data_IF_157300137542
#
_entry.id   IF_157300137542
#
_cell.length_a   1.000
_cell.length_b   1.000
_cell.length_c   1.000
_cell.angle_alpha   90.00
_cell.angle_beta   90.00
_cell.angle_gamma   90.00
#
_symmetry.space_group_name_H-M   'P 1'
#
loop_
_entity.id
_entity.type
_entity.pdbx_description
1 polymer ?
#
# COMPACT_ATOMS: atom_id res chain seq x y z
N UNK A 1 -15.06 18.34 -29.13
CA UNK A 1 -15.65 17.03 -29.53
C UNK A 1 -14.84 15.55 -28.83
N UNK A 2 -14.24 15.63 -27.15
CA UNK A 2 -15.52 15.04 -26.93
C UNK A 2 -15.22 13.34 -26.82
N UNK A 3 -14.42 12.95 -25.53
CA UNK A 3 -14.74 11.78 -24.95
C UNK A 3 -13.88 11.54 -23.78
N UNK A 4 -13.77 12.03 -22.65
CA UNK A 4 -13.71 11.33 -21.40
C UNK A 4 -14.20 11.18 -20.30
N UNK A 5 -14.85 10.07 -20.54
CA UNK A 5 -15.65 9.25 -19.68
C UNK A 5 -14.67 8.13 -19.12
N UNK A 6 -14.76 7.75 -17.59
CA UNK A 6 -14.60 6.52 -17.03
C UNK A 6 -13.95 6.71 -15.15
N UNK A 7 -14.61 7.29 -14.44
CA UNK A 7 -14.36 7.50 -13.27
C UNK A 7 -15.53 5.92 -12.54
N UNK A 8 -14.72 4.53 -12.22
CA UNK A 8 -15.41 3.42 -11.91
C UNK A 8 -15.90 3.46 -10.48
N UNK A 9 -17.49 3.49 -10.27
CA UNK A 9 -18.06 3.42 -9.13
C UNK A 9 -17.14 2.01 -8.34
N UNK A 10 -16.90 1.87 -6.92
CA UNK A 10 -16.61 0.86 -5.98
C UNK A 10 -18.32 0.67 -5.70
N UNK A 11 -19.08 -0.51 -6.15
CA UNK A 11 -19.84 -1.32 -5.49
C UNK A 11 -20.08 -2.00 -4.27
N UNK A 12 -19.73 -1.34 -3.14
CA UNK A 12 -20.00 -2.39 -2.21
C UNK A 12 -21.14 -3.32 -2.40
N UNK A 13 -20.86 -4.51 -1.91
CA UNK A 13 -22.45 -5.49 -2.13
C UNK A 13 -22.81 -6.21 -1.37
N UNK A 14 -24.25 -5.67 -0.73
CA UNK A 14 -24.76 -6.30 0.30
C UNK A 14 -25.01 -7.72 0.22
N UNK A 15 -24.74 -8.02 1.19
CA UNK A 15 -24.73 -10.14 1.46
C UNK A 15 -26.55 -10.17 1.78
N UNK A 16 -27.77 -10.60 0.90
CA UNK A 16 -28.64 -10.93 1.11
C UNK A 16 -29.19 -12.17 1.68
N UNK A 17 -29.23 -12.42 2.34
CA UNK A 17 -29.50 -13.77 3.00
C UNK A 17 -31.07 -13.87 2.65
N UNK A 18 -31.22 -15.05 2.54
CA UNK A 18 -32.65 -15.56 1.92
C UNK A 18 -33.76 -16.51 2.87
N UNK A 19 -34.85 -15.40 3.11
CA UNK A 19 -35.89 -15.43 4.36
C UNK A 19 -37.56 -14.91 3.39
N UNK A 20 -37.90 -16.28 3.16
CA UNK A 20 -39.45 -16.45 2.34
C UNK A 20 -40.44 -15.67 3.58
N UNK A 21 -41.56 -14.67 3.13
CA UNK A 21 -42.40 -14.06 4.16
C UNK A 21 -43.49 -13.19 3.39
N UNK A 22 -44.59 -13.47 2.65
CA UNK A 22 -45.69 -12.73 2.44
C UNK A 22 -46.14 -11.87 2.63
N UNK A 23 -46.50 -10.46 2.55
CA UNK A 23 -47.38 -9.52 2.76
C UNK A 23 -47.67 -7.77 2.49
N UNK A 24 -48.70 -7.81 1.89
CA UNK A 24 -49.26 -6.82 1.12
C UNK A 24 -48.69 -5.40 1.43
N UNK A 25 -48.82 -4.26 0.30
CA UNK A 25 -49.49 -3.22 0.13
C UNK A 25 -49.31 -2.21 1.71
N UNK A 26 -48.23 -1.17 1.06
CA UNK A 26 -48.60 -0.08 1.70
C UNK A 26 -47.69 1.09 0.76
N UNK A 27 -48.52 2.46 0.11
CA UNK A 27 -47.65 3.67 -0.24
C UNK A 27 -47.04 4.41 0.70
N UNK A 28 -45.79 4.22 0.86
CA UNK A 28 -45.36 5.41 1.42
C UNK A 28 -43.68 5.72 0.98
N UNK A 29 -43.89 6.94 0.81
CA UNK A 29 -42.83 8.38 -0.43
C UNK A 29 -41.15 6.99 0.25
N UNK A 30 -40.44 7.10 -0.58
CA UNK A 30 -38.80 6.99 -0.36
C UNK A 30 -38.53 8.17 0.07
N UNK A 31 -38.46 8.59 1.33
CA UNK A 31 -37.09 9.64 1.22
C UNK A 31 -35.81 9.31 0.48
N UNK A 32 -35.21 10.86 -0.42
CA UNK A 32 -34.23 10.30 -1.01
C UNK A 32 -33.10 9.93 -0.16
N UNK A 33 -32.45 8.68 0.18
CA UNK A 33 -31.37 9.03 0.40
C UNK A 33 -30.57 8.75 -0.62
N UNK A 34 -30.47 9.85 -0.95
CA UNK A 34 -29.24 10.68 -1.70
C UNK A 34 -28.11 10.29 0.08
N UNK A 35 -27.51 9.18 0.20
CA UNK A 35 -26.36 9.20 1.07
C UNK A 35 -25.58 10.51 0.49
N UNK A 36 -25.61 11.70 0.71
CA UNK A 36 -24.50 12.20 1.38
C UNK A 36 -23.35 12.09 1.35
N UNK A 37 -22.22 11.49 0.65
CA UNK A 37 -21.31 10.74 0.91
C UNK A 37 -20.41 11.75 1.15
N UNK A 38 -20.47 12.90 2.12
CA UNK A 38 -19.61 13.71 2.30
C UNK A 38 -17.83 13.39 2.58
N UNK A 39 -17.53 12.45 2.26
CA UNK A 39 -16.12 12.32 2.02
C UNK A 39 -15.50 12.29 1.23
N UNK A 40 -16.42 12.53 0.02
CA UNK A 40 -16.13 13.06 -1.17
C UNK A 40 -16.30 14.26 -2.00
N UNK A 41 -16.51 15.48 -1.19
CA UNK A 41 -16.78 16.63 -1.73
C UNK A 41 -15.73 16.81 -2.66
N UNK A 42 -15.78 16.81 -3.92
CA UNK A 42 -14.31 17.08 -4.82
C UNK A 42 -14.82 18.59 -4.93
N UNK A 43 -14.14 19.46 -4.67
CA UNK A 43 -13.92 20.77 -4.76
C UNK A 43 -12.86 21.00 -5.62
N UNK A 44 -13.70 21.82 -6.74
CA UNK A 44 -12.73 21.91 -8.15
C UNK A 44 -11.63 22.35 -7.68
N UNK A 45 -10.75 21.87 -7.78
CA UNK A 45 -8.87 22.86 -7.84
C UNK A 45 -8.72 23.85 -8.97
N UNK A 46 -8.22 24.70 -8.64
CA UNK A 46 -8.09 26.27 -9.60
C UNK A 46 -7.09 25.39 -10.48
N UNK A 47 -7.54 25.98 -12.24
CA UNK A 47 -6.70 25.97 -12.70
C UNK A 47 -5.82 25.13 -12.85
N UNK A 48 -4.90 23.89 -13.39
CA UNK A 48 -4.24 23.13 -13.34
C UNK A 48 -3.62 22.39 -12.34
N UNK A 49 -4.19 22.75 -11.24
CA UNK A 49 -3.46 21.53 -10.03
C UNK A 49 -4.31 20.30 -9.76
N UNK A 50 -5.38 19.93 -10.07
CA UNK A 50 -6.17 18.70 -11.17
C UNK A 50 -5.12 17.90 -11.68
N UNK A 51 -4.62 18.61 -12.74
CA UNK A 51 -3.60 17.92 -13.57
C UNK A 51 -2.22 17.88 -13.02
N UNK A 52 -1.76 18.69 -12.45
CA UNK A 52 -0.69 18.69 -11.66
C UNK A 52 -0.66 17.92 -10.27
N UNK A 53 -1.56 17.20 -9.67
CA UNK A 53 -2.12 16.53 -8.78
C UNK A 53 -2.14 15.46 -8.82
N UNK A 54 -2.49 15.15 -10.02
CA UNK A 54 -2.84 13.11 -10.87
C UNK A 54 -1.01 12.82 -11.17
N UNK A 55 -0.62 14.30 -11.98
CA UNK A 55 0.73 13.76 -12.70
C UNK A 55 2.14 13.50 -11.55
N UNK A 56 1.86 14.58 -10.57
CA UNK A 56 2.88 14.89 -9.74
C UNK A 56 3.04 13.92 -7.84
N UNK A 57 1.73 14.04 -7.75
CA UNK A 57 1.24 13.04 -6.81
C UNK A 57 0.77 11.49 -6.99
N UNK A 58 0.24 11.40 -7.79
CA UNK A 58 -0.23 10.13 -7.55
C UNK A 58 0.60 9.35 -8.92
N UNK A 59 1.34 10.00 -9.88
CA UNK A 59 2.59 9.24 -10.41
C UNK A 59 3.95 9.52 -9.64
N UNK A 60 4.14 10.17 -8.43
CA UNK A 60 5.33 9.53 -7.95
C UNK A 60 5.02 8.31 -6.77
N UNK A 61 3.90 7.41 -6.47
CA UNK A 61 3.68 6.61 -5.83
C UNK A 61 4.89 5.40 -6.42
N UNK A 62 5.42 4.98 -7.35
CA UNK A 62 5.94 3.58 -7.93
C UNK A 62 7.33 3.70 -7.67
N UNK A 63 8.01 5.09 -7.70
CA UNK A 63 9.43 5.49 -7.35
C UNK A 63 9.48 5.16 -5.56
N UNK A 64 8.55 4.54 -4.51
CA UNK A 64 9.38 4.51 -3.70
C UNK A 64 9.10 3.51 -3.18
N UNK A 65 9.13 2.19 -3.87
CA UNK A 65 9.29 0.96 -3.38
C UNK A 65 10.56 0.55 -3.85
N UNK A 66 11.18 0.54 -3.02
CA UNK A 66 12.66 0.80 -3.08
C UNK A 66 13.05 -0.55 -2.11
N UNK A 67 13.68 -1.54 -2.25
CA UNK A 67 14.40 -2.40 -1.30
C UNK A 67 15.89 -2.11 -1.13
N UNK A 68 16.42 -1.99 0.25
CA UNK A 68 17.62 -1.87 0.86
C UNK A 68 18.10 -3.19 0.83
N UNK A 69 19.28 -2.66 -0.26
CA UNK A 69 20.57 -3.49 -0.29
C UNK A 69 21.75 -3.06 0.44
N UNK A 70 23.16 -3.66 0.47
CA UNK A 70 23.88 -3.29 1.64
C UNK A 70 24.45 -1.53 1.02
N UNK A 71 24.92 -1.75 -0.27
CA UNK A 71 25.38 -0.79 -0.54
C UNK A 71 24.33 0.80 -0.68
N UNK A 72 22.85 0.62 -0.45
CA UNK A 72 22.05 1.23 -0.67
C UNK A 72 22.01 2.17 1.12
N UNK A 73 22.19 0.50 2.00
CA UNK A 73 22.51 1.05 3.61
C UNK A 73 23.79 1.60 3.90
N UNK A 74 24.89 1.30 3.11
CA UNK A 74 25.91 2.40 3.18
C UNK A 74 25.32 3.92 2.86
N UNK A 75 25.14 4.01 1.24
CA UNK A 75 24.57 5.44 0.77
C UNK A 75 23.92 6.34 1.90
N UNK A 76 23.14 5.59 2.43
CA UNK A 76 21.63 5.99 3.71
C UNK A 76 22.59 6.25 5.04
N UNK A 77 23.32 5.77 5.39
CA UNK A 77 24.53 5.98 6.79
C UNK A 77 25.57 7.33 6.48
N UNK A 78 25.97 7.49 5.04
CA UNK A 78 26.40 8.17 4.90
C UNK A 78 26.64 9.64 5.13
N UNK A 79 27.43 10.30 5.68
CA UNK A 79 27.17 11.95 6.17
C UNK A 79 26.68 13.12 4.92
N UNK A 80 27.29 12.43 3.81
CA UNK A 80 26.82 13.46 2.57
C UNK A 80 25.39 12.97 2.38
N UNK A 81 24.42 12.53 2.82
CA UNK A 81 23.37 11.98 3.01
C UNK A 81 22.66 13.60 2.90
N UNK A 82 22.88 14.49 3.74
CA UNK A 82 22.49 15.62 4.44
C UNK A 82 22.36 16.44 3.16
N UNK A 83 23.38 16.45 2.43
CA UNK A 83 23.98 17.39 1.27
C UNK A 83 23.00 17.37 -0.05
N UNK A 84 22.95 15.83 -0.11
CA UNK A 84 22.37 14.85 -1.21
C UNK A 84 20.82 15.76 -1.27
N UNK A 85 20.11 15.06 0.07
CA UNK A 85 18.71 15.49 0.07
C UNK A 85 18.48 16.82 0.32
N UNK A 86 19.14 18.01 0.51
CA UNK A 86 19.21 19.47 0.36
C UNK A 86 19.14 19.71 -1.23
N UNK A 87 20.33 19.19 -2.21
CA UNK A 87 20.44 19.54 -3.11
C UNK A 87 19.50 18.95 -3.99
N UNK A 88 18.92 17.78 -3.62
CA UNK A 88 17.53 16.97 -4.30
C UNK A 88 16.17 17.73 -3.81
N UNK A 89 16.29 18.55 -3.10
CA UNK A 89 14.83 18.67 -2.55
C UNK A 89 14.19 19.81 -3.34
N UNK A 90 14.55 20.60 -4.57
CA UNK A 90 13.67 21.18 -5.42
C UNK A 90 12.82 20.31 -6.64
N UNK A 91 13.76 19.02 -6.82
CA UNK A 91 13.23 17.50 -7.44
C UNK A 91 12.22 16.69 -6.75
N UNK A 92 12.21 17.03 -5.39
CA UNK A 92 11.33 15.88 -4.65
C UNK A 92 10.06 16.10 -4.93
N UNK A 93 9.62 15.49 -5.52
CA UNK A 93 7.96 15.08 -6.07
C UNK A 93 6.72 15.68 -4.39
N UNK A 94 7.38 15.10 -3.55
CA UNK A 94 6.52 15.25 -2.43
C UNK A 94 6.68 17.10 -2.13
N UNK A 95 7.80 18.32 -1.86
CA UNK A 95 7.76 19.26 -2.11
C UNK A 95 7.14 20.02 -2.94
N UNK A 96 7.21 19.66 -4.35
CA UNK A 96 6.62 20.02 -5.49
C UNK A 96 5.07 20.00 -5.44
N UNK A 97 4.56 19.03 -4.58
CA UNK A 97 3.05 18.73 -4.32
C UNK A 97 2.64 19.54 -3.50
N UNK A 98 3.55 20.04 -2.47
CA UNK A 98 3.17 21.13 -1.46
C UNK A 98 3.62 22.72 -1.80
N UNK A 99 4.18 22.92 -3.29
CA UNK A 99 4.41 24.26 -3.71
C UNK A 99 2.80 24.71 -4.05
N UNK A 100 1.79 24.42 -3.91
CA UNK A 100 0.57 24.97 -3.76
C UNK A 100 0.04 25.63 -2.81
N UNK A 101 -0.26 24.84 -1.80
CA UNK A 101 -0.42 25.11 -0.09
C UNK A 101 0.34 26.21 -0.13
N UNK A 102 1.51 25.89 0.22
CA UNK A 102 2.60 26.83 0.91
C UNK A 102 3.02 28.12 -0.08
N UNK A 103 2.32 28.17 -1.06
CA UNK A 103 2.48 29.40 -1.80
C UNK A 103 1.00 30.60 -1.26
N UNK A 104 0.05 29.41 -1.01
CA UNK A 104 -1.26 30.11 -0.53
C UNK A 104 -0.65 30.68 0.75
N UNK A 105 -0.30 29.81 2.07
CA UNK A 105 -0.43 30.35 3.00
C UNK A 105 1.06 31.58 2.86
N UNK A 106 2.09 31.65 2.66
CA UNK A 106 3.34 32.59 1.64
C UNK A 106 2.48 33.76 1.64
N UNK A 107 1.15 33.73 0.11
CA UNK A 107 0.74 35.05 -0.16
C UNK A 107 -0.16 35.74 1.01
N UNK A 108 -0.51 35.05 1.79
CA UNK A 108 -1.68 35.50 2.75
C UNK A 108 -0.49 36.46 3.65
N UNK A 109 0.98 35.65 4.18
CA UNK A 109 2.14 36.24 4.85
C UNK A 109 2.47 37.59 4.13
N UNK A 110 2.30 37.60 2.88
CA UNK A 110 2.91 39.11 2.10
C UNK A 110 1.23 39.94 2.29
N UNK A 111 0.31 39.33 1.82
CA UNK A 111 -0.87 40.10 2.44
C UNK A 111 -0.80 41.03 3.82
N UNK A 112 -0.70 39.94 4.89
CA UNK A 112 -0.38 40.36 6.08
C UNK A 112 0.71 41.55 6.23
N UNK A 113 1.53 41.38 5.71
CA UNK A 113 3.26 42.39 5.70
C UNK A 113 2.45 43.66 4.95
N UNK A 114 1.70 43.73 3.92
CA UNK A 114 1.23 44.95 3.02
C UNK A 114 0.11 45.98 3.59
N UNK A 115 -1.31 45.16 3.60
CA UNK A 115 -2.12 45.42 4.56
C UNK A 115 -1.79 46.25 6.17
N UNK A 116 -0.94 45.43 6.69
CA UNK A 116 -0.73 45.52 8.13
C UNK A 116 -2.10 44.69 8.80
N UNK A 117 -1.66 43.80 10.21
CA UNK A 117 -2.85 43.38 10.83
C UNK A 117 -3.98 44.53 11.88
N UNK A 118 -5.46 44.93 11.05
CA UNK A 118 -5.58 45.78 11.41
C UNK A 118 -6.87 45.12 12.86
N UNK A 119 -6.17 46.39 14.03
CA UNK A 119 -6.08 46.00 15.36
C UNK A 119 -7.03 45.19 15.99
N UNK A 120 -8.42 45.21 15.62
CA UNK A 120 -10.03 44.98 15.69
C UNK A 120 -9.97 43.62 15.78
N UNK A 121 -9.36 42.63 15.18
CA UNK A 121 -9.56 41.25 15.18
C UNK A 121 -8.50 40.73 16.15
N UNK A 122 -7.57 41.15 17.03
CA UNK A 122 -6.75 40.24 18.19
C UNK A 122 -5.97 39.51 17.20
N UNK A 123 -5.82 39.29 16.04
CA UNK A 123 -4.69 38.48 15.84
C UNK A 123 -2.98 39.34 15.67
N UNK A 124 -3.29 39.77 16.07
CA UNK A 124 -1.74 39.88 16.35
C UNK A 124 -0.72 39.36 17.52
N UNK A 125 -1.34 38.67 18.01
CA UNK A 125 -0.90 37.78 19.91
C UNK A 125 -0.31 37.54 19.45
N UNK A 126 0.87 36.63 19.85
CA UNK A 126 1.68 35.18 19.71
C UNK A 126 1.22 34.20 20.69
N UNK A 127 0.72 34.50 21.60
CA UNK A 127 -0.17 33.85 22.50
C UNK A 127 -0.71 32.46 21.85
N UNK A 128 -1.72 32.47 21.15
CA UNK A 128 -2.57 31.67 20.82
C UNK A 128 -1.66 30.27 20.03
N UNK A 129 -0.98 30.66 19.06
CA UNK A 129 0.04 30.26 18.58
C UNK A 129 1.51 29.28 19.22
N UNK A 130 1.73 30.29 20.19
CA UNK A 130 2.59 29.12 21.10
C UNK A 130 2.20 28.36 22.10
N UNK A 131 0.57 28.58 22.19
CA UNK A 131 -0.04 27.41 23.64
C UNK A 131 -0.38 26.08 22.31
N UNK A 132 -0.81 26.39 20.91
CA UNK A 132 -1.67 25.42 20.13
C UNK A 132 -0.01 25.07 19.36
N UNK A 133 0.73 25.10 19.36
CA UNK A 133 2.31 24.74 18.28
C UNK A 133 2.69 23.14 19.64
N UNK A 134 2.74 23.10 20.40
CA UNK A 134 3.15 21.82 20.72
C UNK A 134 2.05 20.56 20.86
N UNK A 135 0.66 21.12 20.28
CA UNK A 135 -0.06 20.34 20.20
C UNK A 135 -0.36 20.02 18.74
N UNK A 136 -0.26 20.96 18.07
CA UNK A 136 -0.22 20.58 16.43
C UNK A 136 1.06 19.59 16.43
N UNK A 137 2.27 19.88 17.11
CA UNK A 137 3.15 18.86 17.03
C UNK A 137 2.96 17.17 17.48
N UNK A 138 2.37 17.55 17.95
CA UNK A 138 1.65 15.73 18.62
C UNK A 138 0.99 15.33 17.76
N UNK A 139 -0.05 15.99 17.28
CA UNK A 139 -1.34 15.55 16.79
C UNK A 139 -0.71 14.95 14.72
N UNK A 140 0.53 15.53 14.25
CA UNK A 140 1.08 15.47 13.45
C UNK A 140 1.84 13.57 13.56
N UNK A 141 2.63 13.82 15.07
CA UNK A 141 3.71 12.70 15.48
C UNK A 141 2.26 11.44 15.35
N UNK A 142 1.48 11.46 15.98
CA UNK A 142 0.69 10.70 16.16
C UNK A 142 0.07 10.21 14.95
N UNK A 143 0.11 10.78 14.22
CA UNK A 143 -0.75 10.43 12.78
C UNK A 143 0.60 9.81 12.11
N UNK A 144 1.69 10.01 12.02
CA UNK A 144 2.64 9.57 11.92
C UNK A 144 3.09 8.18 12.24
N UNK A 145 2.56 7.86 13.13
CA UNK A 145 3.25 6.52 14.09
C UNK A 145 2.35 5.52 14.01
N UNK A 146 0.60 6.28 13.76
CA UNK A 146 -0.44 5.39 13.27
C UNK A 146 -0.33 5.02 11.77
N UNK A 147 0.16 5.82 11.13
CA UNK A 147 0.59 5.63 9.54
C UNK A 147 2.08 4.43 9.36
N UNK A 148 2.79 4.72 10.01
CA UNK A 148 3.54 3.78 10.50
C UNK A 148 3.54 2.04 10.63
N UNK A 149 2.50 2.46 11.55
CA UNK A 149 1.66 1.02 12.27
C UNK A 149 1.63 -0.19 11.08
N UNK A 150 0.43 0.68 10.09
CA UNK A 150 -0.40 -0.06 8.97
C UNK A 150 0.79 -0.03 8.02
N UNK A 151 2.14 0.65 8.01
CA UNK A 151 2.97 -0.01 6.53
C UNK A 151 3.95 -1.11 7.32
N UNK A 152 4.13 -1.64 8.89
CA UNK A 152 4.45 -2.65 9.18
C UNK A 152 3.62 -3.87 9.18
N UNK A 153 2.51 -3.76 9.62
CA UNK A 153 1.36 -4.65 9.40
C UNK A 153 1.06 -5.11 7.83
N UNK A 154 1.50 -4.64 7.01
CA UNK A 154 1.27 -4.63 5.46
C UNK A 154 2.40 -5.63 4.98
N UNK A 155 4.06 -4.94 5.77
CA UNK A 155 5.08 -5.49 5.47
C UNK A 155 5.40 -7.02 6.27
N UNK A 156 4.91 -7.33 7.51
CA UNK A 156 4.46 -8.20 7.82
C UNK A 156 3.36 -9.48 7.11
N UNK A 157 2.25 -8.93 6.92
CA UNK A 157 1.50 -9.77 6.09
C UNK A 157 2.27 -10.58 4.78
N UNK A 158 3.09 -9.69 4.35
CA UNK A 158 4.18 -9.87 3.00
C UNK A 158 4.59 -10.55 3.28
N UNK A 159 5.83 -10.88 4.50
CA UNK A 159 6.91 -11.46 4.95
C UNK A 159 6.17 -12.74 5.17
N UNK A 160 5.08 -12.83 5.58
CA UNK A 160 4.13 -14.12 5.78
C UNK A 160 3.74 -14.81 4.43
N UNK A 161 3.38 -14.20 3.50
CA UNK A 161 2.70 -14.58 2.22
C UNK A 161 4.13 -15.67 1.49
N UNK A 162 5.69 -14.61 1.91
CA UNK A 162 7.01 -15.42 1.24
C UNK A 162 7.13 -16.69 2.19
N UNK A 163 7.15 -16.62 3.26
CA UNK A 163 7.50 -17.55 4.01
C UNK A 163 6.47 -18.68 4.42
N UNK A 164 5.04 -18.67 4.10
CA UNK A 164 4.58 -19.77 4.10
C UNK A 164 4.37 -20.29 3.06
N UNK A 165 4.23 -19.79 1.58
CA UNK A 165 4.65 -20.17 0.26
C UNK A 165 5.79 -21.00 -0.30
N UNK A 166 6.65 -20.57 0.88
CA UNK A 166 7.90 -21.42 0.60
C UNK A 166 7.96 -22.65 1.69
N UNK A 167 7.43 -22.72 2.30
CA UNK A 167 6.97 -23.89 3.49
C UNK A 167 5.59 -25.05 3.12
N UNK A 168 4.76 -24.33 2.29
CA UNK A 168 3.98 -25.06 1.96
C UNK A 168 4.66 -25.79 0.65
N UNK A 169 5.59 -25.25 -0.44
CA UNK A 169 6.23 -25.96 -1.42
C UNK A 169 7.11 -26.80 -0.52
N UNK A 170 7.94 -26.81 0.42
CA UNK A 170 8.58 -27.25 0.96
C UNK A 170 8.00 -28.95 1.52
N UNK A 171 6.76 -28.53 1.90
CA UNK A 171 5.85 -30.09 2.32
C UNK A 171 4.99 -30.93 1.02
N UNK A 172 5.11 -29.88 0.26
CA UNK A 172 4.90 -30.78 -0.71
C UNK A 172 5.38 -31.29 -1.65
N UNK A 173 6.84 -30.74 -1.81
CA UNK A 173 7.68 -31.69 -2.50
C UNK A 173 8.39 -32.36 -1.55
N UNK A 174 8.03 -33.16 -0.08
CA UNK A 174 8.83 -33.82 0.57
C UNK A 174 7.18 -34.85 0.55
N UNK A 175 6.13 -34.61 0.24
CA UNK A 175 5.34 -35.87 0.51
C UNK A 175 4.41 -36.34 -0.54
N UNK A 176 4.59 -35.56 -1.36
CA UNK A 176 4.02 -35.69 -2.83
C UNK A 176 4.52 -36.06 -3.94
N UNK A 177 3.88 -38.10 -4.02
CA UNK A 177 5.35 -38.46 -5.16
C UNK A 177 5.01 -37.92 -6.31
N UNK A 178 3.78 -37.48 -6.82
CA UNK A 178 3.16 -37.34 -8.29
C UNK A 178 4.14 -36.16 -9.01
N UNK A 179 4.65 -36.22 -9.66
CA UNK A 179 5.23 -34.60 -9.98
C UNK A 179 4.58 -33.96 -10.74
N UNK A 180 3.32 -34.03 -11.60
CA UNK A 180 2.85 -33.70 -12.41
C UNK A 180 1.70 -32.71 -11.06
N UNK A 181 1.28 -33.78 -10.00
CA UNK A 181 0.86 -32.74 -8.87
C UNK A 181 1.57 -31.95 -8.29
N UNK A 182 2.42 -32.30 -7.70
CA UNK A 182 3.79 -31.71 -7.15
C UNK A 182 3.91 -30.54 -7.78
N UNK A 183 4.53 -30.57 -8.85
CA UNK A 183 4.58 -29.13 -9.96
C UNK A 183 3.51 -28.39 -10.15
N UNK A 184 2.22 -28.91 -10.32
CA UNK A 184 1.05 -27.95 -9.96
C UNK A 184 0.25 -27.03 -9.14
N UNK A 185 0.53 -27.82 -8.01
CA UNK A 185 0.66 -26.68 -6.86
C UNK A 185 1.93 -26.16 -6.57
N UNK A 186 3.05 -26.21 -6.96
CA UNK A 186 4.05 -25.11 -6.88
C UNK A 186 3.87 -24.00 -7.94
N UNK A 187 3.48 -24.01 -9.39
CA UNK A 187 3.11 -23.38 -9.79
C UNK A 187 2.02 -22.16 -9.09
N UNK A 188 1.02 -23.10 -8.89
CA UNK A 188 -0.15 -22.05 -8.20
C UNK A 188 -0.05 -21.50 -6.89
N UNK A 189 1.26 -21.35 -5.83
CA UNK A 189 1.87 -21.18 -4.63
C UNK A 189 2.61 -19.88 -5.26
N UNK A 190 3.27 -20.00 -6.53
CA UNK A 190 3.77 -18.72 -7.06
C UNK A 190 2.92 -17.67 -7.63
N UNK A 191 1.96 -18.11 -8.64
CA UNK A 191 0.99 -17.84 -8.96
C UNK A 191 0.05 -16.87 -8.01
N UNK A 192 -0.12 -17.47 -7.36
CA UNK A 192 -1.05 -16.82 -5.74
C UNK A 192 -0.24 -15.36 -5.34
N UNK A 193 1.02 -15.69 -4.75
CA UNK A 193 1.53 -14.47 -4.87
C UNK A 193 1.63 -13.48 -5.31
N UNK A 194 2.40 -13.70 -7.16
CA UNK A 194 1.98 -12.90 -8.31
C UNK A 194 0.63 -12.00 -7.97
N UNK A 195 -0.37 -13.42 -8.52
CA UNK A 195 -1.81 -12.38 -8.41
C UNK A 195 -2.64 -11.67 -7.41
N UNK A 196 -1.62 -11.82 -6.14
CA UNK A 196 -2.04 -11.03 -4.81
C UNK A 196 -1.66 -9.63 -4.65
N UNK A 197 -0.22 -9.25 -5.65
CA UNK A 197 0.51 -8.39 -5.79
C UNK A 197 -0.34 -7.31 -6.95
N UNK A 198 -0.60 -8.51 -8.53
CA UNK A 198 -1.46 -7.58 -8.63
C UNK A 198 -2.49 -6.95 -8.29
N UNK A 199 -3.51 -8.01 -7.48
CA UNK A 199 -4.82 -7.29 -7.18
C UNK A 199 -4.84 -5.82 -6.18
N UNK A 200 -3.26 -5.87 -5.62
CA UNK A 200 -3.29 -4.36 -5.17
C UNK A 200 -2.52 -2.85 -5.81
N UNK A 201 -2.68 -3.19 -7.00
CA UNK A 201 -1.90 -2.30 -7.97
C UNK A 201 -2.59 -1.42 -8.21
N UNK A 202 -2.19 -0.05 -8.53
CA UNK A 202 -3.20 0.94 -9.33
C UNK A 202 -3.54 0.37 -10.51
N UNK A 203 -4.82 1.10 -11.06
CA UNK A 203 -5.51 0.68 -12.03
C UNK A 203 -4.61 0.67 -13.50
N UNK A 204 -3.39 1.51 -13.53
CA UNK A 204 -2.50 1.88 -14.70
C UNK A 204 -1.20 0.70 -14.58
N UNK A 205 -0.92 0.08 -13.57
CA UNK A 205 0.15 -0.99 -13.52
C UNK A 205 -0.36 -2.58 -13.37
N UNK A 206 -1.84 -2.48 -13.20
CA UNK A 206 -2.59 -3.63 -13.01
C UNK A 206 -2.15 -4.78 -14.32
N UNK A 207 -2.28 -4.31 -15.52
CA UNK A 207 -2.25 -4.98 -16.62
C UNK A 207 -1.18 -5.52 -16.99
N UNK A 208 0.35 -4.65 -16.82
CA UNK A 208 1.55 -5.22 -16.81
C UNK A 208 1.96 -6.69 -15.81
N UNK A 209 1.27 -6.25 -14.51
CA UNK A 209 1.34 -7.23 -13.73
C UNK A 209 0.66 -8.59 -13.40
N UNK A 210 -0.61 -8.16 -14.46
CA UNK A 210 -1.75 -9.70 -14.82
C UNK A 210 -0.88 -10.87 -15.54
N UNK A 211 0.14 -10.07 -16.32
CA UNK A 211 1.40 -11.11 -17.21
C UNK A 211 2.13 -11.88 -16.11
N UNK A 212 2.38 -11.55 -14.85
CA UNK A 212 3.46 -12.30 -14.02
C UNK A 212 3.21 -13.59 -13.51
N UNK A 213 1.85 -13.60 -12.99
CA UNK A 213 1.18 -14.59 -12.30
C UNK A 213 1.00 -15.79 -13.11
N UNK A 214 0.39 -15.09 -15.40
CA UNK A 214 -0.40 -16.03 -15.94
C UNK A 214 1.24 -16.82 -16.31
N UNK A 215 2.54 -16.14 -16.41
CA UNK A 215 3.92 -16.48 -17.17
C UNK A 215 3.77 -17.94 -16.23
N UNK A 216 3.98 -17.93 -15.17
CA UNK A 216 3.99 -19.14 -14.32
C UNK A 216 2.99 -20.67 -14.36
N UNK A 217 1.75 -20.13 -15.04
CA UNK A 217 1.52 -21.04 -15.47
C UNK A 217 0.82 -21.81 -16.75
N UNK A 218 0.52 -23.19 -16.60
CA UNK A 218 0.16 -23.98 -18.19
C UNK A 218 -0.79 -23.06 -18.39
N UNK A 219 -1.12 -23.37 -20.00
CA UNK A 219 -2.39 -22.76 -20.31
C UNK A 219 -3.54 -22.66 -20.06
N UNK A 220 -3.79 -24.04 -19.79
CA UNK A 220 -4.81 -24.80 -18.86
C UNK A 220 -5.23 -24.22 -17.61
N UNK A 221 -4.44 -24.13 -17.06
CA UNK A 221 -4.23 -23.27 -15.40
C UNK A 221 -4.59 -22.25 -15.90
N UNK A 222 -3.45 -21.33 -16.52
CA UNK A 222 -4.30 -20.03 -16.90
C UNK A 222 -5.61 -19.68 -16.74
N UNK A 223 -6.10 -20.43 -17.94
CA UNK A 223 -7.77 -20.41 -18.10
C UNK A 223 -8.77 -20.40 -17.35
N UNK A 224 -8.27 -21.38 -16.39
CA UNK A 224 -8.94 -21.77 -15.02
C UNK A 224 -8.76 -20.71 -14.05
N UNK A 225 -7.60 -20.01 -13.98
CA UNK A 225 -7.52 -18.68 -12.81
C UNK A 225 -8.09 -17.40 -13.54
N UNK A 226 -7.69 -17.02 -15.33
CA UNK A 226 -8.82 -16.17 -15.47
C UNK A 226 -10.25 -16.20 -15.36
N UNK A 227 -10.62 -17.49 -14.76
CA UNK A 227 -12.25 -17.24 -15.22
C UNK A 227 -12.58 -17.09 -13.55
N UNK A 228 -11.69 -17.09 -12.39
CA UNK A 228 -11.85 -16.41 -11.26
C UNK A 228 -11.64 -15.06 -11.09
N UNK A 229 -11.16 -14.35 -11.94
CA UNK A 229 -11.42 -12.83 -11.94
C UNK A 229 -10.50 -12.11 -10.69
N UNK A 230 -11.47 -11.74 -9.29
CA UNK A 230 -10.91 -11.14 -8.84
C UNK A 230 -10.69 -11.96 -7.75
N UNK A 231 -11.11 -12.92 -7.62
CA UNK A 231 -10.36 -14.27 -6.66
C UNK A 231 -9.71 -14.91 -7.18
N UNK A 232 -8.86 -14.65 -8.05
CA UNK A 232 -7.51 -15.13 -8.19
C UNK A 232 -7.06 -15.98 -7.45
N UNK A 233 -6.01 -14.93 -6.23
CA UNK A 233 -5.62 -15.62 -5.11
C UNK A 233 -6.37 -16.72 -4.06
N UNK A 234 -7.60 -16.85 -4.02
CA UNK A 234 -8.46 -17.47 -3.41
C UNK A 234 -8.39 -18.91 -4.41
N UNK A 235 -8.41 -18.40 -5.44
CA UNK A 235 -8.20 -19.54 -6.87
C UNK A 235 -7.36 -20.45 -6.92
N UNK A 236 -6.53 -19.63 -6.29
CA UNK A 236 -4.84 -20.73 -6.78
C UNK A 236 -4.79 -21.36 -5.09
N UNK A 237 -5.12 -20.78 -4.01
CA UNK A 237 -5.12 -21.88 -2.95
C UNK A 237 -5.63 -23.31 -2.91
N UNK A 238 -7.20 -22.93 -3.59
CA UNK A 238 -7.89 -23.89 -3.38
C UNK A 238 -7.55 -25.01 -4.51
N UNK A 239 -6.18 -24.99 -5.40
CA UNK A 239 -6.22 -25.93 -6.59
C UNK A 239 -4.97 -26.71 -5.75
N UNK A 240 -3.93 -25.54 -4.85
CA UNK A 240 -2.87 -26.22 -3.88
C UNK A 240 -3.86 -26.84 -2.89
N UNK A 241 -4.86 -26.99 -2.32
CA UNK A 241 -5.70 -27.85 -1.51
C UNK A 241 -6.33 -28.97 -2.27
N UNK A 242 -6.86 -28.74 -2.78
CA UNK A 242 -7.32 -29.71 -4.06
C UNK A 242 -6.14 -30.78 -4.55
N UNK A 243 -4.71 -30.72 -4.51
CA UNK A 243 -3.74 -31.17 -4.89
C UNK A 243 -3.43 -32.12 -3.51
N UNK A 244 -3.48 -31.30 -2.24
CA UNK A 244 -3.23 -32.46 -1.33
C UNK A 244 -3.89 -32.99 -0.94
N UNK A 245 -5.19 -32.86 -1.27
CA UNK A 245 -6.33 -34.08 -0.89
C UNK A 245 -6.69 -35.23 -1.74
N UNK A 246 -6.20 -34.78 -3.39
CA UNK A 246 -5.91 -36.05 -3.83
C UNK A 246 -4.74 -36.83 -4.01
N UNK A 247 -3.22 -36.48 -3.89
CA UNK A 247 -2.10 -37.05 -3.34
C UNK A 247 -2.41 -37.71 -1.95
N UNK A 248 -1.19 -39.05 -2.16
CA UNK A 248 -1.53 -40.33 -1.03
C UNK A 248 -0.51 -39.32 0.10
N UNK A 249 -0.48 -38.06 0.16
CA UNK A 249 0.78 -37.70 1.55
C UNK A 249 -0.29 -37.88 2.63
N UNK A 250 0.80 -38.14 3.42
CA UNK A 250 -0.14 -38.10 4.94
C UNK A 250 -0.68 -37.17 5.83
N UNK A 251 -1.53 -37.77 6.61
CA UNK A 251 -2.46 -36.89 7.46
C UNK A 251 -1.33 -35.25 8.27
N UNK A 252 -0.50 -35.65 8.63
CA UNK A 252 0.48 -34.93 9.31
C UNK A 252 0.51 -33.54 8.29
N UNK A 253 1.06 -34.12 7.07
CA UNK A 253 1.17 -33.16 5.82
C UNK A 253 0.24 -32.12 5.40
N UNK A 254 -0.89 -32.99 5.07
CA UNK A 254 -2.39 -31.95 4.87
C UNK A 254 -2.82 -31.32 6.14
N UNK A 255 -2.50 -31.73 7.21
CA UNK A 255 -3.12 -30.39 8.37
C UNK A 255 -1.73 -29.28 8.05
N UNK A 256 -0.62 -29.56 8.07
CA UNK A 256 0.04 -28.53 7.59
C UNK A 256 -0.11 -27.64 6.45
N UNK A 257 -0.32 -28.03 5.34
CA UNK A 257 -0.42 -27.14 4.05
C UNK A 257 -1.98 -26.58 4.63
N UNK A 258 -2.75 -27.13 5.49
CA UNK A 258 -4.09 -26.56 5.43
C UNK A 258 -3.83 -25.15 6.37
N UNK A 259 -2.83 -25.54 7.23
CA UNK A 259 -2.57 -24.24 8.27
C UNK A 259 -1.68 -23.48 7.62
N UNK A 260 -0.77 -23.55 6.61
CA UNK A 260 -0.34 -22.63 5.73
C UNK A 260 -1.30 -21.81 5.04
N UNK A 261 -2.31 -22.67 4.08
CA UNK A 261 -3.14 -21.71 3.43
C UNK A 261 -4.04 -21.14 4.10
N UNK A 262 -4.34 -21.20 5.13
CA UNK A 262 -4.85 -20.48 6.17
C UNK A 262 -4.49 -18.98 6.84
N UNK A 263 -3.27 -19.28 6.92
CA UNK A 263 -2.27 -18.26 6.85
C UNK A 263 -2.60 -17.08 6.23
N UNK A 264 -2.16 -18.06 4.65
CA UNK A 264 -2.12 -17.21 3.52
C UNK A 264 -3.52 -16.48 3.31
N UNK A 265 -4.49 -17.11 3.50
CA UNK A 265 -5.97 -16.44 3.68
C UNK A 265 -5.54 -15.12 4.25
N UNK A 266 -5.68 -15.30 5.68
CA UNK A 266 -5.55 -14.90 6.69
C UNK A 266 -4.38 -12.87 5.99
N UNK A 267 -3.59 -13.39 5.76
CA UNK A 267 -2.49 -12.66 5.10
C UNK A 267 -3.45 -11.71 4.43
N UNK A 268 -4.20 -12.28 2.86
CA UNK A 268 -4.79 -11.53 2.15
C UNK A 268 -5.72 -10.67 2.65
N UNK A 269 -6.50 -11.51 3.78
CA UNK A 269 -7.63 -10.65 4.45
C UNK A 269 -7.12 -9.50 5.07
N UNK A 270 -5.74 -9.09 5.41
CA UNK A 270 -5.20 -8.16 6.42
C UNK A 270 -4.83 -7.30 5.28
N UNK A 271 -4.67 -7.74 4.24
CA UNK A 271 -4.15 -6.50 2.77
C UNK A 271 -5.37 -5.80 2.30
N UNK A 272 -6.59 -6.81 2.47
CA UNK A 272 -7.91 -6.77 2.62
C UNK A 272 -8.52 -5.52 3.40
N UNK A 273 -8.30 -5.58 4.19
CA UNK A 273 -8.73 -5.10 5.37
C UNK A 273 -7.96 -3.30 5.35
N UNK A 274 -6.37 -3.45 5.05
CA UNK A 274 -5.40 -2.32 5.40
C UNK A 274 -6.00 -1.51 3.81
N UNK A 275 -6.08 -2.54 2.65
CA UNK A 275 -6.85 -1.38 1.19
C UNK A 275 -7.86 -0.35 2.23
N UNK A 276 -8.83 -1.32 2.52
CA UNK A 276 -10.38 -0.55 2.08
C UNK A 276 -10.73 -0.26 3.69
N UNK A 277 -9.74 0.01 5.04
CA UNK A 277 -10.29 0.76 6.00
C UNK A 277 -9.21 1.68 6.25
N UNK A 278 -9.41 2.93 5.96
CA UNK A 278 -8.52 3.89 5.98
C UNK A 278 -8.58 4.33 7.63
N UNK A 279 -7.42 5.09 7.67
CA UNK A 279 -7.33 5.61 9.44
C UNK A 279 -8.59 6.81 9.20
N UNK A 280 -9.76 6.63 10.54
CA UNK A 280 -10.54 7.55 10.46
C UNK A 280 -11.30 8.87 9.83
N UNK A 281 -11.59 9.00 8.78
CA UNK A 281 -11.61 10.21 8.40
C UNK A 281 -11.75 11.51 9.25
N UNK A 282 -12.69 11.51 10.20
CA UNK A 282 -13.02 12.73 11.01
C UNK A 282 -11.66 13.16 11.74
N UNK A 283 -10.55 11.96 11.60
CA UNK A 283 -8.93 12.29 12.57
C UNK A 283 -8.68 13.13 11.49
N UNK A 284 -8.07 12.66 9.98
CA UNK A 284 -7.62 13.37 9.06
C UNK A 284 -8.65 14.30 8.40
N UNK A 285 -9.41 14.99 8.62
CA UNK A 285 -10.12 15.82 8.08
C UNK A 285 -9.68 17.27 9.51
N UNK A 286 -9.92 16.71 10.40
CA UNK A 286 -9.88 17.53 11.72
C UNK A 286 -8.31 18.03 11.84
N UNK A 287 -7.42 17.41 11.93
CA UNK A 287 -5.74 17.34 11.72
C UNK A 287 -5.63 18.31 10.65
N UNK A 288 -5.88 17.88 9.37
CA UNK A 288 -5.33 18.68 7.72
C UNK A 288 -6.38 20.26 8.24
N UNK A 289 -7.23 20.32 8.40
CA UNK A 289 -8.32 21.60 8.52
C UNK A 289 -7.64 22.28 9.64
N UNK A 290 -7.43 21.52 10.90
CA UNK A 290 -6.68 22.39 12.00
C UNK A 290 -5.14 23.09 11.36
N UNK A 291 -4.39 21.83 10.81
CA UNK A 291 -2.78 22.44 10.28
C UNK A 291 -3.22 23.67 9.77
N UNK A 292 -4.15 23.30 8.05
CA UNK A 292 -4.17 24.78 7.82
C UNK A 292 -5.03 26.14 7.91
N UNK A 293 -5.87 25.76 9.07
CA UNK A 293 -5.75 27.13 9.53
C UNK A 293 -4.89 27.99 10.32
N UNK A 294 -4.42 27.49 11.31
CA UNK A 294 -3.00 27.66 12.19
C UNK A 294 -2.26 27.97 10.89
N UNK A 295 -1.76 27.27 9.69
CA UNK A 295 -0.77 28.12 8.89
C UNK A 295 -1.29 29.42 8.11
N UNK A 296 -2.36 29.53 8.00
CA UNK A 296 -3.23 30.36 7.60
C UNK A 296 -3.13 31.91 8.22
N UNK A 297 -3.36 31.56 9.78
CA UNK A 297 -3.03 32.61 10.75
C UNK A 297 -2.17 32.91 11.24
N UNK A 298 -1.17 32.06 11.39
CA UNK A 298 0.05 32.31 11.74
C UNK A 298 0.98 33.30 11.16
N UNK A 299 0.94 33.90 9.64
CA UNK A 299 1.59 34.93 9.30
C UNK A 299 1.40 36.35 10.21
N UNK A 300 -0.21 36.86 10.62
CA UNK A 300 -0.18 37.84 10.92
C UNK A 300 0.59 38.73 11.91
N UNK A 301 0.61 37.34 13.05
CA UNK A 301 1.81 38.44 14.50
C UNK A 301 3.09 38.07 13.84
N UNK A 302 3.65 37.20 12.87
CA UNK A 302 4.45 36.93 11.83
C UNK A 302 4.93 38.44 11.36
N UNK A 303 4.25 38.97 10.44
CA UNK A 303 4.35 40.24 9.79
C UNK A 303 4.75 41.37 10.21
N UNK A 304 3.85 41.60 11.94
CA UNK A 304 4.78 42.44 12.82
C UNK A 304 5.78 42.52 13.53
N UNK A 305 6.50 41.54 13.73
CA UNK A 305 7.62 41.30 14.27
C UNK A 305 8.86 40.68 12.88
N UNK A 306 8.55 40.24 12.04
CA UNK A 306 9.41 39.83 11.00
C UNK A 306 9.45 40.80 9.73
N UNK A 307 8.07 42.15 9.71
CA UNK A 307 8.13 42.49 8.63
C UNK A 307 8.32 41.61 6.98
N UNK A 308 8.67 42.18 6.09
CA UNK A 308 9.10 41.19 5.00
C UNK A 308 9.48 39.96 4.93
N UNK A 309 10.00 39.50 6.32
CA UNK A 309 11.04 38.25 6.12
C UNK A 309 9.86 37.38 6.85
N UNK A 310 8.55 37.52 7.43
CA UNK A 310 7.82 36.77 7.45
C UNK A 310 7.13 36.02 6.30
N UNK A 311 7.45 36.37 5.58
CA UNK A 311 7.09 35.44 3.72
C UNK A 311 7.83 34.56 3.62
N UNK A 312 9.01 34.40 3.51
CA UNK A 312 9.85 33.16 3.92
C UNK A 312 9.67 32.24 4.48
N UNK A 313 9.71 32.85 6.09
CA UNK A 313 9.33 32.07 7.31
C UNK A 313 8.00 31.87 7.38
N UNK A 314 7.52 31.99 6.68
CA UNK A 314 5.64 31.30 6.98
C UNK A 314 5.90 29.87 5.52
N UNK A 315 6.68 30.46 4.66
CA UNK A 315 6.83 29.19 3.71
C UNK A 315 7.83 28.45 4.27
N UNK A 316 8.60 28.55 5.06
CA UNK A 316 9.43 27.00 5.44
C UNK A 316 8.65 26.69 6.50
N UNK A 317 8.22 27.18 7.44
CA UNK A 317 7.26 26.21 8.19
C UNK A 317 6.00 25.81 8.11
N UNK A 318 5.13 26.26 7.13
CA UNK A 318 4.28 25.73 6.24
C UNK A 318 5.17 24.06 5.65
N UNK A 319 5.87 24.36 4.75
CA UNK A 319 6.47 23.16 4.06
C UNK A 319 7.33 21.96 5.08
N UNK A 320 7.26 22.75 6.12
CA UNK A 320 7.80 21.27 7.29
C UNK A 320 6.73 20.91 7.70
N UNK A 321 5.72 21.30 8.43
CA UNK A 321 4.61 20.86 8.46
C UNK A 321 3.75 20.10 8.15
N UNK A 322 2.79 20.96 6.32
CA UNK A 322 2.64 20.19 5.34
C UNK A 322 3.10 19.48 4.91
N UNK A 323 4.67 18.68 5.01
CA UNK A 323 5.65 18.14 4.85
C UNK A 323 5.23 16.74 5.55
N UNK A 324 5.22 16.62 6.78
CA UNK A 324 5.14 15.44 8.12
C UNK A 324 3.67 15.39 7.59
N UNK A 325 2.70 16.13 7.66
CA UNK A 325 1.25 15.96 7.29
C UNK A 325 1.21 14.57 6.17
N UNK A 326 2.00 15.24 4.79
CA UNK A 326 2.02 14.63 3.93
C UNK A 326 2.71 13.13 3.82
N UNK A 327 3.84 12.85 4.40
CA UNK A 327 4.17 11.88 4.29
C UNK A 327 3.72 11.33 5.42
N UNK A 328 2.36 11.48 6.23
CA UNK A 328 1.92 10.55 6.98
C UNK A 328 0.83 10.06 5.63
N UNK A 329 -0.34 10.62 4.88
CA UNK A 329 -1.00 10.24 3.59
C UNK A 329 -0.35 9.63 3.02
N UNK A 330 0.87 9.60 2.84
CA UNK A 330 1.78 8.37 1.82
C UNK A 330 1.54 7.28 2.20
N UNK A 331 2.30 7.24 3.71
CA UNK A 331 2.56 5.78 4.69
C UNK A 331 1.15 5.04 4.86
N UNK A 332 0.34 5.89 5.25
CA UNK A 332 -1.10 5.44 5.74
C UNK A 332 -1.86 4.42 4.52
N UNK A 333 -1.10 4.36 3.23
CA UNK A 333 -1.64 3.37 1.89
C UNK A 333 -0.19 3.14 1.56
N UNK A 334 -0.27 1.61 2.56
CA UNK A 334 1.04 0.75 2.66
C UNK A 334 1.90 0.23 1.58
N UNK A 335 0.39 -0.27 0.93
CA UNK A 335 0.87 -1.31 -0.48
C UNK A 335 1.30 -0.64 -1.82
N UNK A 336 0.74 0.47 -1.59
CA UNK A 336 1.47 1.56 -2.67
C UNK A 336 3.06 2.11 -2.66
N UNK A 337 3.34 1.67 -1.54
CA UNK A 337 4.70 2.30 -1.14
C UNK A 337 5.72 0.99 -0.67
N UNK A 338 4.71 0.19 0.01
CA UNK A 338 5.96 -1.28 -0.37
C UNK A 338 6.81 -1.95 -1.59
N UNK A 339 7.55 -2.51 -1.09
CA UNK A 339 8.11 -3.29 -2.10
C UNK A 339 7.53 -4.70 -2.56
N UNK A 340 6.35 -4.87 -2.50
CA UNK A 340 5.60 -6.12 -3.56
C UNK A 340 6.49 -6.93 -4.09
N UNK A 341 7.12 -6.06 -5.43
CA UNK A 341 7.54 -6.12 -6.55
C UNK A 341 9.07 -7.14 -5.23
N UNK A 342 9.69 -6.96 -4.72
CA UNK A 342 10.76 -7.44 -4.34
C UNK A 342 10.90 -8.52 -3.31
N UNK A 343 9.16 -8.46 -2.63
CA UNK A 343 8.78 -10.01 -1.96
C UNK A 343 8.09 -11.16 -3.09
N UNK A 344 7.83 -10.61 -3.90
CA UNK A 344 7.42 -11.53 -5.10
C UNK A 344 8.52 -12.37 -6.19
N UNK A 345 9.68 -11.76 -6.10
CA UNK A 345 10.79 -12.06 -7.11
C UNK A 345 11.91 -12.73 -5.58
N UNK A 346 11.43 -12.18 -4.40
CA UNK A 346 12.44 -13.40 -3.29
C UNK A 346 11.85 -14.40 -3.69
N UNK A 347 10.46 -14.84 -3.22
CA UNK A 347 9.66 -15.90 -3.00
C UNK A 347 10.08 -16.80 -4.80
N UNK A 348 9.86 -16.54 -5.95
CA UNK A 348 10.34 -16.80 -7.10
C UNK A 348 11.65 -17.74 -7.35
N UNK A 349 12.81 -16.55 -7.03
CA UNK A 349 14.25 -16.80 -6.23
C UNK A 349 14.45 -17.97 -5.43
N UNK A 350 13.87 -17.75 -4.17
CA UNK A 350 14.18 -19.04 -3.16
C UNK A 350 13.76 -20.20 -3.61
N UNK A 351 12.38 -20.17 -4.20
CA UNK A 351 11.26 -21.73 -4.85
C UNK A 351 12.80 -22.18 -5.84
N UNK A 352 13.06 -21.40 -6.86
CA UNK A 352 13.75 -21.81 -7.74
C UNK A 352 15.38 -22.24 -7.50
N UNK A 353 16.17 -21.80 -5.96
CA UNK A 353 17.07 -22.41 -5.43
C UNK A 353 16.83 -23.24 -4.77
N UNK A 354 15.75 -23.75 -4.38
CA UNK A 354 15.44 -24.10 -3.41
C UNK A 354 15.04 -25.68 -4.11
N UNK A 355 14.45 -25.52 -5.29
CA UNK A 355 14.13 -26.86 -6.45
C UNK A 355 15.39 -27.20 -7.27
N UNK A 356 16.06 -26.57 -7.38
CA UNK A 356 17.66 -26.69 -7.84
C UNK A 356 18.81 -27.11 -6.76
N UNK A 357 18.27 -27.10 -5.32
CA UNK A 357 19.50 -28.09 -4.43
C UNK A 357 18.47 -29.18 -3.95
N UNK A 358 17.06 -29.27 -4.06
CA UNK A 358 16.63 -31.15 -4.19
C UNK A 358 17.09 -31.71 -5.40
N UNK A 359 17.37 -31.17 -6.43
CA UNK A 359 18.12 -32.29 -7.46
C UNK A 359 19.20 -32.42 -7.55
N UNK A 360 20.14 -31.75 -7.01
CA UNK A 360 21.25 -31.74 -6.16
C UNK A 360 21.32 -32.89 -5.57
N UNK A 361 21.03 -32.57 -4.75
CA UNK A 361 20.63 -33.90 -3.08
C UNK A 361 20.52 -35.44 -3.56
N UNK A 362 19.17 -34.91 -4.15
CA UNK A 362 18.56 -36.11 -5.22
C UNK A 362 19.73 -37.32 -5.86
N UNK A 363 20.41 -36.22 -7.07
CA UNK A 363 21.73 -36.64 -7.30
C UNK A 363 22.68 -37.45 -6.61
N UNK A 364 23.23 -37.17 -5.46
CA UNK A 364 24.15 -37.52 -4.59
C UNK A 364 23.96 -38.53 -3.81
N UNK A 365 22.17 -38.59 -2.99
CA UNK A 365 22.02 -39.76 -3.00
C UNK A 365 22.26 -41.04 -3.50
N UNK A 366 21.84 -40.74 -4.94
CA UNK A 366 21.87 -42.00 -5.99
C UNK A 366 23.23 -42.26 -6.05
N UNK A 367 24.06 -41.09 -6.17
CA UNK A 367 25.63 -41.99 -6.27
C UNK A 367 25.68 -42.48 -5.40
N UNK A 368 25.99 -42.16 -4.13
CA UNK A 368 26.38 -42.76 -2.70
C UNK A 368 25.14 -44.26 -2.71
N UNK A 369 24.54 -44.48 -3.09
CA UNK A 369 23.67 -45.53 -2.79
C UNK A 369 23.97 -46.40 -4.13
N UNK A 370 24.35 -46.40 -5.24
CA UNK A 370 25.12 -46.88 -6.59
C UNK A 370 26.64 -47.77 -6.10
N UNK A 371 27.21 -46.47 -5.02
CA UNK A 371 28.60 -46.80 -4.36
C UNK A 371 28.79 -48.04 -3.66
N UNK A 372 27.54 -47.93 -2.46
CA UNK A 372 27.42 -48.65 -1.51
C UNK A 372 27.07 -50.19 -2.05
N UNK A 373 26.16 -50.26 -3.12
CA UNK A 373 25.56 -51.59 -3.90
C UNK A 373 26.73 -52.51 -5.09
N UNK A 374 27.75 -51.43 -5.31
CA UNK A 374 28.71 -51.82 -5.91
C UNK A 374 30.24 -52.28 -4.62
N UNK A 375 30.27 -52.05 -3.42
CA UNK A 375 31.31 -52.25 -2.99
C UNK A 375 30.35 -53.97 -1.66
N UNK A 376 29.13 -53.96 -1.99
CA UNK A 376 28.57 -55.24 -1.74
C UNK A 376 28.69 -56.29 -2.63
N UNK A 377 29.13 -56.05 -3.32
CA UNK A 377 29.00 -57.00 -4.65
C UNK A 377 30.92 -57.39 -4.93
#
# INVERSE_FOLDING_TARGET
>A
MTQTRYLGKVRARNWKSNGNGNGNGDQNTSPSEAEDDDSLIDVPLPLGLAEWETNVKEGARPYRRVRFDNERWKRHRSIGRYWRHIATMPSSRVVRGLLAPCSFTSLIAYAAYVFQPVEPLGLTSTLPFELTSPLLGLLLVFRTNEAMARWLRAHDAWARVVSRNLEARDVIATHVEDDEMRECAGRHLLAHASALAARYRTNGERAVHDDEWANVLMPEEREAMESARENRPAHALRVVRSVMSASDAPMHAQARIADCIATLTDACTECDQLTSTPIPLSYTRHTSRFLLLWLSLLPFPLALSLGIAAVPATFFIAILLLGVEEIGVQIEEPLSVADIEGFVAELHKESAEADAQRERVNELIMRKMKTSQAAIK
#
